data_IF_369442582070
#
_entry.id   IF_369442582070
#
_cell.length_a   1.000
_cell.length_b   1.000
_cell.length_c   1.000
_cell.angle_alpha   90.00
_cell.angle_beta   90.00
_cell.angle_gamma   90.00
#
_symmetry.space_group_name_H-M   'P 1'
#
loop_
_entity.id
_entity.type
_entity.pdbx_description
1 polymer ?
#
# COMPACT_ATOMS: atom_id res chain seq x y z
N UNK A 1 -6.85 -2.22 11.60
CA UNK A 1 -6.31 -1.33 10.35
C UNK A 1 -7.48 -1.32 9.63
N UNK A 2 -8.33 -2.53 9.60
CA UNK A 2 -9.72 -1.96 8.91
C UNK A 2 -10.13 -1.15 9.25
N UNK A 3 -10.66 -0.98 10.27
CA UNK A 3 -11.26 0.26 11.52
C UNK A 3 -10.02 1.82 10.82
N UNK A 4 -9.45 1.40 10.77
CA UNK A 4 -8.53 2.57 10.33
C UNK A 4 -8.84 3.30 8.94
N UNK A 5 -9.08 2.48 7.90
CA UNK A 5 -9.34 2.59 6.25
C UNK A 5 -10.74 3.07 6.57
N UNK A 6 -12.06 2.50 7.20
CA UNK A 6 -12.92 3.03 7.04
C UNK A 6 -13.94 3.44 8.01
N UNK A 7 -13.02 4.94 8.50
CA UNK A 7 -13.20 6.25 9.43
C UNK A 7 -13.89 7.11 8.04
N UNK A 8 -14.00 8.07 8.61
CA UNK A 8 -14.61 9.51 7.45
C UNK A 8 -13.46 10.04 6.64
N UNK A 9 -12.31 10.38 7.32
CA UNK A 9 -11.15 10.63 6.83
C UNK A 9 -10.74 9.31 5.94
N UNK A 10 -10.22 9.17 4.49
CA UNK A 10 -9.63 8.20 3.86
C UNK A 10 -7.92 8.24 4.52
N UNK A 11 -8.09 6.84 4.90
CA UNK A 11 -6.23 7.05 4.83
C UNK A 11 -5.00 5.36 3.98
N UNK A 12 -6.10 5.51 2.86
CA UNK A 12 -6.27 4.62 2.12
C UNK A 12 -5.03 4.48 1.11
N UNK A 13 -3.54 4.91 1.72
CA UNK A 13 -2.27 4.51 0.44
C UNK A 13 -1.70 4.34 1.75
N UNK A 14 -0.24 3.42 1.80
CA UNK A 14 0.42 3.47 2.26
C UNK A 14 0.98 4.21 3.63
N UNK A 15 1.39 5.69 2.58
CA UNK A 15 1.55 6.70 4.11
C UNK A 15 0.39 6.93 4.73
N UNK A 16 -0.37 6.73 4.27
CA UNK A 16 -2.10 7.34 4.83
C UNK A 16 -1.86 6.62 6.11
N UNK A 17 -2.04 4.87 6.22
CA UNK A 17 -1.85 4.07 6.76
C UNK A 17 -1.22 4.34 8.29
N UNK A 18 0.43 4.62 7.64
CA UNK A 18 1.53 4.45 8.20
C UNK A 18 1.11 5.85 9.21
N UNK A 19 0.82 6.61 9.21
CA UNK A 19 0.50 8.08 9.41
C UNK A 19 -0.48 7.61 10.78
N UNK A 20 -1.76 7.16 10.42
CA UNK A 20 -2.69 6.62 10.96
C UNK A 20 -2.18 5.95 12.51
N UNK A 21 -1.93 4.37 12.24
CA UNK A 21 -1.51 3.46 13.03
C UNK A 21 -0.47 3.22 12.95
N UNK A 22 0.49 3.65 12.38
CA UNK A 22 2.23 3.48 12.15
C UNK A 22 2.59 2.06 11.91
N UNK A 23 1.98 1.25 11.11
CA UNK A 23 2.70 0.47 10.63
C UNK A 23 3.60 0.59 9.81
N UNK A 24 5.20 -0.07 9.89
CA UNK A 24 6.54 -0.05 8.91
C UNK A 24 7.54 1.21 9.89
N UNK A 25 6.73 1.78 11.38
CA UNK A 25 7.67 2.70 12.01
C UNK A 25 8.35 1.89 12.81
N UNK A 26 8.52 0.70 12.93
CA UNK A 26 9.50 0.09 14.17
C UNK A 26 11.15 -0.23 13.17
N UNK A 27 11.98 -1.16 13.79
CA UNK A 27 13.43 -1.30 13.21
C UNK A 27 13.42 -1.65 11.88
N UNK A 28 12.91 -2.73 11.54
CA UNK A 28 12.24 -3.04 10.18
C UNK A 28 11.56 -1.77 9.32
N UNK A 29 11.48 -0.81 9.67
CA UNK A 29 10.95 0.25 8.58
C UNK A 29 10.44 -0.32 7.65
N UNK A 30 9.51 -1.34 7.95
CA UNK A 30 8.00 -1.90 7.05
C UNK A 30 8.43 -3.12 6.11
N UNK A 31 9.84 -3.44 6.80
CA UNK A 31 10.16 -4.46 5.71
C UNK A 31 9.44 -5.85 5.86
N UNK A 32 8.62 -5.93 6.67
CA UNK A 32 7.85 -6.94 7.49
C UNK A 32 6.31 -6.76 6.74
N UNK A 33 5.64 -5.74 7.78
CA UNK A 33 4.41 -5.61 7.64
C UNK A 33 4.11 -4.65 6.26
N UNK A 34 4.86 -3.98 5.66
CA UNK A 34 4.72 -3.51 4.72
C UNK A 34 4.17 -3.94 3.28
N UNK A 35 4.52 -5.38 2.57
CA UNK A 35 4.06 -5.75 1.90
C UNK A 35 2.18 -6.48 2.61
N UNK A 36 1.96 -6.44 3.57
CA UNK A 36 0.84 -6.78 4.40
C UNK A 36 -0.29 -5.76 4.25
N UNK A 37 0.15 -4.43 4.54
CA UNK A 37 -0.21 -3.30 4.72
C UNK A 37 -1.20 -3.58 2.92
N UNK A 38 -0.03 -3.13 2.08
CA UNK A 38 -0.42 -3.08 0.67
C UNK A 38 -1.74 -4.17 0.16
N UNK A 39 -1.23 -5.54 0.70
CA UNK A 39 -2.47 -6.41 0.54
C UNK A 39 -3.82 -5.91 0.89
N UNK A 40 -3.78 -5.56 2.51
CA UNK A 40 -5.26 -5.43 2.89
C UNK A 40 -5.52 -4.17 2.56
N UNK A 41 -4.93 -3.01 2.00
CA UNK A 41 -5.70 -2.19 1.56
C UNK A 41 -5.89 -2.17 -0.07
N UNK A 42 -5.34 -3.25 -0.83
CA UNK A 42 -5.92 -4.12 -2.42
C UNK A 42 -7.45 -4.66 -1.71
N UNK A 43 -7.01 -5.20 -0.69
CA UNK A 43 -8.39 -6.38 -0.75
C UNK A 43 -9.61 -5.39 -0.36
N UNK A 44 -9.43 -4.74 0.88
CA UNK A 44 -10.86 -3.44 1.26
C UNK A 44 -11.10 -2.60 0.18
N UNK A 45 -10.11 -2.62 -0.96
CA UNK A 45 -10.58 -1.47 -1.80
C UNK A 45 -11.19 -2.34 -2.77
N UNK A 46 -10.95 -3.44 -3.11
CA UNK A 46 -10.93 -4.22 -4.44
C UNK A 46 -10.30 -4.13 -6.01
N UNK A 47 -9.05 -3.40 -5.58
CA UNK A 47 -8.53 -2.73 -6.25
C UNK A 47 -7.32 -4.32 -6.43
N UNK A 48 -6.42 -3.66 -7.91
CA UNK A 48 -4.93 -4.60 -7.79
C UNK A 48 -4.32 -4.20 -7.02
N UNK A 49 -2.94 -5.10 -6.69
CA UNK A 49 -1.76 -4.42 -5.78
C UNK A 49 -0.78 -3.45 -6.36
N UNK A 50 -0.96 -3.24 -7.91
CA UNK A 50 -0.31 -2.19 -8.27
C UNK A 50 -0.87 -1.33 -8.41
N UNK A 51 -2.54 -0.73 -8.39
CA UNK A 51 -3.02 0.00 -8.34
C UNK A 51 -3.13 0.72 -6.38
N UNK A 52 -2.23 0.13 -5.65
CA UNK A 52 -2.26 0.87 -4.48
C UNK A 52 -1.00 1.77 -4.46
N UNK A 53 -1.61 2.78 -4.03
CA UNK A 53 -0.58 4.16 -3.63
C UNK A 53 -0.16 4.23 -2.97
N UNK A 54 1.57 4.45 -2.70
CA UNK A 54 2.28 4.89 -1.18
C UNK A 54 1.50 6.23 -0.82
N UNK A 55 1.63 7.27 -1.42
CA UNK A 55 1.41 9.12 -0.70
C UNK A 55 0.26 9.56 -1.54
N UNK A 56 -0.21 8.82 -2.47
CA UNK A 56 -0.99 9.87 -3.89
C UNK A 56 -0.74 9.48 -4.92
N UNK A 57 -1.74 9.50 -5.80
CA UNK A 57 -1.85 9.51 -7.25
C UNK A 57 -0.77 9.73 -7.78
N UNK A 58 -0.16 8.24 -8.57
CA UNK A 58 1.02 8.05 -9.18
C UNK A 58 2.46 7.81 -8.34
N UNK A 59 2.14 7.70 -7.29
CA UNK A 59 2.90 7.28 -6.29
C UNK A 59 2.72 5.35 -6.27
N UNK A 60 2.24 4.67 -7.09
CA UNK A 60 2.02 3.05 -6.69
C UNK A 60 3.73 2.41 -6.60
N UNK A 61 3.50 1.21 -5.70
CA UNK A 61 4.54 0.91 -4.89
C UNK A 61 5.35 -0.60 -6.25
N UNK A 62 4.17 -1.03 -7.07
CA UNK A 62 4.36 -2.11 -7.57
C UNK A 62 4.02 -1.63 -9.07
N UNK A 63 5.04 -2.00 -10.74
CA UNK A 63 4.61 -1.82 -11.73
C UNK A 63 4.67 -3.64 -12.40
N UNK A 64 3.75 -4.16 -11.99
CA UNK A 64 3.91 -5.40 -12.12
C UNK A 64 4.48 -6.73 -11.99
N UNK A 65 4.30 -8.15 -12.42
CA UNK A 65 5.13 -9.07 -11.42
C UNK A 65 6.34 -8.86 -12.20
N UNK A 66 7.55 -9.44 -11.73
CA UNK A 66 8.60 -9.69 -12.13
C UNK A 66 9.31 -10.38 -13.50
N UNK A 67 8.29 -11.26 -13.62
CA UNK A 67 8.31 -12.46 -14.89
C UNK A 67 8.01 -12.02 -16.01
N UNK A 68 6.73 -10.37 -15.76
CA UNK A 68 6.18 -10.24 -17.10
C UNK A 68 6.39 -8.78 -17.33
N UNK A 69 7.78 -7.90 -16.59
CA UNK A 69 8.08 -6.93 -17.47
C UNK A 69 8.71 -7.44 -18.47
N UNK A 70 8.59 -7.55 -19.46
CA UNK A 70 9.05 -7.22 -21.37
C UNK A 70 9.25 -5.50 -20.73
N UNK A 71 10.96 -5.74 -20.77
CA UNK A 71 11.45 -4.39 -21.18
C UNK A 71 10.96 -3.85 -22.93
N UNK A 72 10.17 -3.22 -23.09
CA UNK A 72 9.71 -2.23 -24.25
C UNK A 72 10.39 -0.70 -23.80
N UNK A 73 11.19 -0.17 -24.63
CA UNK A 73 11.53 1.23 -25.31
C UNK A 73 12.05 2.10 -23.72
#
# INVERSE_FOLDING_TARGET
MLDALHRSVPCDTVDGVKRRVRPGMGRCQGGFCGPLVLRIIAEDKGTSLEEVEKSGIGSELLFGGIKEVTQND
#
